data_IF_436677158952
#
_entry.id   IF_436677158952
#
_cell.length_a   1.000
_cell.length_b   1.000
_cell.length_c   1.000
_cell.angle_alpha   90.00
_cell.angle_beta   90.00
_cell.angle_gamma   90.00
#
_symmetry.space_group_name_H-M   'P 1'
#
loop_
_entity.id
_entity.type
_entity.pdbx_description
1 polymer ?
#
# COMPACT_ATOMS: atom_id res chain seq x y z
N UNK A 1 -57.82 31.54 -18.35
CA UNK A 1 -57.87 30.85 -16.71
C UNK A 1 -57.71 29.25 -16.22
N UNK A 2 -57.90 28.41 -17.05
CA UNK A 2 -58.05 27.46 -16.82
C UNK A 2 -56.71 26.23 -17.13
N UNK A 3 -55.58 27.19 -18.21
CA UNK A 3 -54.19 26.67 -18.68
C UNK A 3 -52.91 27.05 -17.75
N UNK A 4 -53.67 28.42 -16.94
CA UNK A 4 -52.40 27.93 -15.88
C UNK A 4 -52.81 27.81 -14.49
N UNK A 5 -54.17 27.21 -13.97
CA UNK A 5 -54.47 26.10 -12.90
C UNK A 5 -53.78 24.74 -13.36
N UNK A 6 -53.95 24.24 -14.31
CA UNK A 6 -53.20 23.40 -14.85
C UNK A 6 -51.73 22.94 -14.87
N UNK A 7 -50.76 24.31 -15.07
CA UNK A 7 -49.50 24.63 -15.25
C UNK A 7 -48.71 24.45 -13.21
N UNK A 8 -49.54 25.02 -12.94
CA UNK A 8 -49.61 25.56 -11.34
C UNK A 8 -49.61 24.10 -10.68
N UNK A 9 -50.64 23.33 -11.08
CA UNK A 9 -50.99 21.77 -10.18
C UNK A 9 -49.77 21.12 -10.77
N UNK A 10 -49.15 20.73 -12.22
CA UNK A 10 -48.04 19.89 -12.38
C UNK A 10 -46.85 20.61 -12.03
N UNK A 11 -46.77 21.66 -11.65
CA UNK A 11 -45.32 22.20 -10.79
C UNK A 11 -45.10 21.59 -9.45
N UNK A 12 -46.32 21.64 -9.04
CA UNK A 12 -46.20 21.39 -7.09
C UNK A 12 -46.38 19.83 -7.18
N UNK A 13 -46.83 18.75 -8.20
CA UNK A 13 -46.49 17.72 -8.27
C UNK A 13 -44.98 17.03 -8.47
N UNK A 14 -44.15 18.17 -9.48
CA UNK A 14 -43.19 17.58 -9.95
C UNK A 14 -42.12 18.44 -8.38
N UNK A 15 -42.53 19.22 -7.52
CA UNK A 15 -41.71 19.46 -6.64
C UNK A 15 -41.86 18.37 -5.44
N UNK A 16 -43.05 17.88 -5.34
CA UNK A 16 -43.33 16.69 -4.18
C UNK A 16 -42.51 15.79 -4.75
N UNK A 17 -42.20 14.89 -5.73
CA UNK A 17 -41.29 13.78 -5.68
C UNK A 17 -39.86 13.87 -5.80
N UNK A 18 -39.20 15.09 -5.41
CA UNK A 18 -38.14 15.69 -5.05
C UNK A 18 -37.60 15.60 -3.73
N UNK A 19 -38.70 16.04 -2.89
CA UNK A 19 -38.15 15.73 -1.63
C UNK A 19 -38.20 14.69 -0.79
N UNK A 20 -38.74 13.45 -1.70
CA UNK A 20 -38.44 12.30 -0.93
C UNK A 20 -36.87 11.37 -1.77
N UNK A 21 -36.40 12.14 -2.46
CA UNK A 21 -34.50 11.75 -2.58
C UNK A 21 -33.64 11.95 -1.13
N UNK A 22 -34.26 13.07 -0.57
CA UNK A 22 -33.13 13.34 0.37
C UNK A 22 -33.43 13.30 1.44
N UNK A 23 -34.57 12.44 2.00
CA UNK A 23 -34.75 11.85 3.47
C UNK A 23 -34.02 10.71 3.83
N UNK A 24 -33.82 9.90 2.35
CA UNK A 24 -32.63 8.98 3.19
C UNK A 24 -31.33 9.00 3.41
N UNK A 25 -30.64 10.38 3.26
CA UNK A 25 -29.11 10.58 3.65
C UNK A 25 -29.59 10.73 5.53
N UNK A 26 -30.35 11.96 5.22
CA UNK A 26 -30.54 12.03 6.99
C UNK A 26 -30.89 11.54 7.53
N UNK A 27 -31.76 10.20 7.49
CA UNK A 27 -31.88 8.61 8.69
C UNK A 27 -30.49 7.59 8.62
N UNK A 28 -29.87 8.28 7.22
CA UNK A 28 -28.19 7.37 7.93
C UNK A 28 -27.43 8.41 8.17
N UNK A 29 -27.49 9.20 8.08
CA UNK A 29 -26.16 10.21 9.05
C UNK A 29 -26.14 10.32 10.47
N UNK A 30 -27.92 10.47 10.81
CA UNK A 30 -28.47 10.46 12.46
C UNK A 30 -28.63 8.99 12.56
N UNK A 31 -28.37 8.03 12.03
CA UNK A 31 -28.57 6.60 12.97
C UNK A 31 -27.22 6.49 13.81
N UNK A 32 -26.24 6.83 13.76
CA UNK A 32 -25.16 6.34 14.67
C UNK A 32 -25.35 6.28 16.12
N UNK A 33 -26.05 5.99 16.66
CA UNK A 33 -26.44 5.66 18.09
C UNK A 33 -27.25 4.59 18.22
N UNK A 34 -26.48 3.32 18.26
CA UNK A 34 -27.02 2.23 19.04
C UNK A 34 -27.42 0.86 18.41
N UNK A 35 -26.73 -0.15 18.84
CA UNK A 35 -26.52 -1.73 18.42
C UNK A 35 -26.28 -2.25 17.44
N UNK A 36 -25.30 -2.29 17.23
CA UNK A 36 -24.07 -3.12 16.64
C UNK A 36 -25.13 -4.56 16.68
N UNK A 37 -25.75 -4.91 15.82
CA UNK A 37 -25.54 -6.64 15.32
C UNK A 37 -24.48 -7.27 14.67
N UNK A 38 -23.81 -7.57 15.40
CA UNK A 38 -22.24 -8.11 15.14
C UNK A 38 -22.42 -9.57 14.35
N UNK A 39 -22.76 -9.00 12.86
CA UNK A 39 -21.90 -10.10 11.96
C UNK A 39 -20.40 -9.70 11.64
N UNK A 40 -19.82 -10.78 12.18
CA UNK A 40 -18.32 -10.73 11.50
C UNK A 40 -18.50 -10.24 9.86
N UNK A 41 -18.35 -9.38 9.42
CA UNK A 41 -17.87 -8.57 8.04
C UNK A 41 -16.55 -8.82 8.21
N UNK A 42 -16.10 -10.18 6.79
CA UNK A 42 -14.46 -10.23 6.90
C UNK A 42 -14.10 -8.71 6.00
N UNK A 43 -13.80 -7.85 6.77
CA UNK A 43 -12.76 -6.54 6.79
C UNK A 43 -11.67 -7.63 5.71
N UNK A 44 -11.94 -7.76 4.17
CA UNK A 44 -10.47 -7.56 3.38
C UNK A 44 -9.56 -6.80 3.73
N UNK A 45 -8.38 -7.52 4.30
CA UNK A 45 -6.97 -6.58 4.74
C UNK A 45 -7.14 -5.00 3.45
N UNK A 46 -6.54 -4.31 3.78
CA UNK A 46 -6.76 -2.73 2.88
C UNK A 46 -5.13 -3.38 2.56
N UNK A 47 -4.83 -2.86 1.32
CA UNK A 47 -3.44 -2.43 0.74
C UNK A 47 -2.75 -1.40 1.26
N UNK A 48 -1.23 -1.92 1.42
CA UNK A 48 -0.37 -1.12 2.05
C UNK A 48 -0.72 0.60 1.16
N UNK A 49 -0.56 1.87 1.99
CA UNK A 49 -0.55 3.02 1.09
C UNK A 49 1.02 3.02 -0.25
N UNK A 50 0.29 3.63 -0.99
CA UNK A 50 1.32 3.54 -2.17
C UNK A 50 2.42 4.86 -1.86
N UNK A 51 2.28 5.13 -0.82
CA UNK A 51 3.36 6.44 -0.20
C UNK A 51 4.79 5.58 0.51
N UNK A 52 6.18 6.41 0.71
CA UNK A 52 6.64 5.94 1.86
C UNK A 52 6.62 6.56 2.91
N UNK A 53 5.69 6.60 3.46
CA UNK A 53 5.29 7.50 4.59
C UNK A 53 5.42 6.40 6.09
N UNK A 54 5.05 5.02 6.03
CA UNK A 54 5.43 4.12 7.02
C UNK A 54 6.90 3.86 7.11
N UNK A 55 7.22 3.70 5.86
CA UNK A 55 8.70 3.41 6.10
C UNK A 55 10.19 4.38 6.51
N UNK A 56 9.32 5.34 6.06
CA UNK A 56 9.89 7.18 7.13
C UNK A 56 10.28 7.13 8.42
N UNK A 57 8.41 6.63 8.95
CA UNK A 57 8.45 7.21 10.60
C UNK A 57 9.79 5.57 10.71
N UNK A 58 9.08 4.44 10.38
CA UNK A 58 9.99 2.80 10.69
C UNK A 58 11.57 3.31 11.07
N UNK A 59 11.79 4.13 10.05
CA UNK A 59 13.56 4.52 9.53
C UNK A 59 14.12 5.71 10.40
N UNK A 60 13.39 6.49 10.59
CA UNK A 60 13.56 8.09 11.85
C UNK A 60 13.48 7.38 12.97
N UNK A 61 12.75 6.27 13.35
CA UNK A 61 12.53 5.39 14.97
C UNK A 61 13.40 4.72 14.70
N UNK A 62 14.44 4.22 14.14
CA UNK A 62 15.22 3.07 14.15
C UNK A 62 16.63 3.77 14.94
N UNK A 63 17.30 3.20 16.06
CA UNK A 63 17.70 3.69 16.91
C UNK A 63 19.58 2.66 16.52
N UNK A 64 20.47 3.17 15.71
CA UNK A 64 21.68 2.65 15.16
C UNK A 64 22.59 3.52 15.19
N UNK A 65 24.25 3.16 16.17
CA UNK A 65 25.17 3.94 16.30
C UNK A 65 26.13 4.21 15.23
N UNK A 66 26.03 3.07 13.87
CA UNK A 66 26.64 2.57 13.17
C UNK A 66 26.05 3.07 11.62
N UNK A 67 26.20 1.81 11.01
CA UNK A 67 25.10 2.00 9.77
C UNK A 67 23.95 1.38 10.13
N UNK A 68 22.80 1.83 9.53
CA UNK A 68 21.67 1.78 9.14
C UNK A 68 21.12 1.10 8.10
N UNK A 69 20.94 0.13 7.65
CA UNK A 69 20.72 -0.27 6.50
C UNK A 69 19.36 -0.01 5.93
N UNK A 70 19.14 0.93 4.91
CA UNK A 70 17.82 0.65 4.50
C UNK A 70 17.06 0.34 4.14
N UNK A 71 17.50 -0.94 3.45
CA UNK A 71 15.95 -1.90 3.25
C UNK A 71 15.89 -2.55 4.09
N UNK A 72 16.32 -2.81 5.12
CA UNK A 72 16.07 -3.85 6.16
C UNK A 72 16.29 -3.40 7.84
N UNK A 73 16.42 -2.19 7.98
CA UNK A 73 16.47 -1.35 9.18
C UNK A 73 17.58 -1.68 9.90
N UNK A 74 18.23 -2.38 9.67
CA UNK A 74 19.32 -2.79 10.42
C UNK A 74 20.71 -2.33 10.80
N UNK A 75 20.90 -2.77 11.50
CA UNK A 75 21.90 -1.80 12.45
C UNK A 75 23.33 -2.59 12.19
N UNK A 76 24.26 -2.16 11.35
CA UNK A 76 25.59 -3.02 11.03
C UNK A 76 26.56 -1.91 11.44
N UNK A 77 28.14 -2.83 11.21
CA UNK A 77 29.05 -1.73 11.10
C UNK A 77 29.68 -1.27 9.54
N UNK A 78 29.61 -2.22 9.05
CA UNK A 78 29.70 -1.55 7.06
C UNK A 78 28.46 -1.57 6.30
N UNK A 79 28.48 -1.03 4.92
CA UNK A 79 27.38 -1.04 3.89
C UNK A 79 27.09 -2.13 3.46
N UNK A 80 27.70 -3.20 3.30
CA UNK A 80 27.91 -4.42 2.61
C UNK A 80 27.59 -5.50 4.13
N UNK A 81 27.73 -5.31 4.76
CA UNK A 81 26.91 -6.13 5.80
C UNK A 81 25.55 -6.13 6.22
N UNK A 82 25.07 -5.29 5.85
CA UNK A 82 23.31 -5.21 5.65
C UNK A 82 23.08 -6.49 5.07
N UNK A 83 21.66 -7.03 5.43
CA UNK A 83 20.94 -8.19 5.08
C UNK A 83 20.13 -8.51 4.33
N UNK A 84 19.62 -8.68 2.59
CA UNK A 84 18.95 -8.64 1.95
C UNK A 84 17.39 -8.86 2.96
N UNK A 85 16.44 -8.03 2.01
CA UNK A 85 15.37 -7.52 2.78
C UNK A 85 14.56 -9.18 2.97
N UNK A 86 14.53 -10.07 1.53
CA UNK A 86 13.80 -11.08 1.64
C UNK A 86 15.04 -12.42 1.70
N UNK A 87 15.88 -13.07 2.52
CA UNK A 87 16.69 -14.04 2.41
C UNK A 87 16.27 -15.60 1.71
N UNK A 88 14.73 -15.85 2.06
CA UNK A 88 14.70 -16.83 1.36
C UNK A 88 14.73 -16.59 0.10
N UNK A 89 14.44 -15.63 -0.65
CA UNK A 89 14.04 -15.81 -1.95
C UNK A 89 14.97 -15.00 -2.90
N UNK A 90 16.12 -14.35 -1.87
CA UNK A 90 16.97 -13.39 -2.65
C UNK A 90 18.49 -13.97 -2.26
N UNK A 91 19.47 -13.98 -2.93
CA UNK A 91 21.10 -14.24 -3.09
C UNK A 91 21.56 -12.55 -2.24
N UNK A 92 22.75 -12.98 -1.49
CA UNK A 92 23.67 -11.56 -1.79
C UNK A 92 24.98 -11.72 -1.88
N UNK A 93 24.88 -11.37 -3.07
CA UNK A 93 26.33 -10.85 -3.79
C UNK A 93 26.88 -9.83 -3.39
N UNK A 94 28.71 -10.05 -3.15
CA UNK A 94 29.30 -8.52 -3.46
C UNK A 94 30.16 -8.63 -4.72
N UNK A 95 29.71 -7.29 -5.08
CA UNK A 95 30.35 -7.03 -6.30
C UNK A 95 32.09 -6.42 -6.24
N UNK A 96 32.75 -6.40 -5.05
CA UNK A 96 33.75 -5.39 -5.37
C UNK A 96 33.53 -4.39 -4.54
N UNK A 97 34.21 -3.40 -4.14
CA UNK A 97 34.57 -1.91 -3.45
C UNK A 97 33.69 -2.11 -2.03
N UNK A 98 33.09 -2.90 -1.54
CA UNK A 98 32.68 -2.99 -0.46
C UNK A 98 30.79 -2.42 -0.52
N UNK A 99 30.55 -2.99 -1.58
CA UNK A 99 29.07 -2.83 -2.03
C UNK A 99 28.50 -4.23 -1.99
N UNK A 100 27.36 -4.71 -1.84
CA UNK A 100 26.59 -5.92 -2.31
C UNK A 100 25.30 -5.48 -2.95
N UNK A 101 24.64 -6.79 -3.30
CA UNK A 101 23.49 -6.50 -4.10
C UNK A 101 22.77 -7.76 -3.82
N UNK A 102 21.25 -6.97 -3.79
CA UNK A 102 20.57 -8.22 -3.30
C UNK A 102 20.09 -8.53 -5.10
N UNK A 103 19.72 -10.20 -4.77
CA UNK A 103 19.20 -10.31 -6.40
C UNK A 103 18.27 -11.36 -6.08
N UNK A 104 16.89 -11.18 -6.81
CA UNK A 104 16.21 -13.01 -6.47
C UNK A 104 17.09 -14.06 -7.09
N UNK A 105 17.13 -15.64 -6.10
CA UNK A 105 17.30 -16.77 -6.78
C UNK A 105 17.05 -16.73 -7.59
N UNK A 106 15.65 -16.71 -8.16
CA UNK A 106 15.71 -16.66 -9.69
C UNK A 106 16.13 -17.38 -10.87
N UNK A 107 16.47 -18.41 -10.48
CA UNK A 107 17.24 -19.58 -11.19
C UNK A 107 16.88 -21.17 -10.96
N UNK A 108 17.12 -21.99 -11.98
CA UNK A 108 16.65 -23.03 -11.88
C UNK A 108 17.34 -24.06 -10.67
N UNK A 109 18.72 -23.43 -10.75
CA UNK A 109 19.81 -24.10 -9.96
C UNK A 109 20.51 -22.86 -8.95
N UNK A 110 20.75 -23.38 -7.53
CA UNK A 110 21.64 -22.88 -6.73
C UNK A 110 22.62 -22.17 -7.28
N UNK A 111 23.03 -21.21 -7.09
CA UNK A 111 24.13 -19.94 -7.85
C UNK A 111 24.45 -19.51 -8.82
N UNK A 112 22.92 -19.73 -9.16
CA UNK A 112 22.89 -19.21 -11.20
C UNK A 112 22.40 -17.61 -10.77
N UNK A 113 22.22 -17.11 -9.75
CA UNK A 113 21.80 -15.54 -9.47
C UNK A 113 23.28 -15.00 -9.91
N UNK A 114 24.62 -15.59 -8.69
CA UNK A 114 25.97 -14.98 -8.81
C UNK A 114 26.75 -15.59 -10.06
N UNK A 115 26.22 -16.29 -10.35
CA UNK A 115 27.02 -16.95 -12.12
C UNK A 115 26.42 -15.63 -13.37
N UNK A 116 25.08 -14.90 -13.32
CA UNK A 116 24.47 -14.06 -13.97
C UNK A 116 24.97 -12.77 -13.25
N UNK A 117 25.43 -12.57 -12.07
CA UNK A 117 26.22 -11.32 -12.20
C UNK A 117 27.48 -11.16 -12.35
N UNK A 118 28.71 -11.87 -12.49
CA UNK A 118 29.62 -12.21 -12.84
C UNK A 118 29.88 -12.11 -14.33
N UNK A 119 28.90 -13.37 -14.84
CA UNK A 119 28.62 -12.40 -16.62
C UNK A 119 28.65 -11.08 -16.95
N UNK A 120 27.33 -10.66 -16.01
CA UNK A 120 27.30 -9.09 -16.30
C UNK A 120 28.37 -8.24 -16.50
N UNK A 121 29.14 -8.50 -15.23
CA UNK A 121 30.44 -7.85 -14.54
C UNK A 121 31.49 -7.74 -15.70
N UNK A 122 31.75 -8.94 -16.45
CA UNK A 122 32.04 -8.99 -17.75
C UNK A 122 31.95 -8.80 -18.90
N UNK A 123 30.33 -7.91 -18.85
CA UNK A 123 30.14 -8.07 -20.20
C UNK A 123 29.66 -9.32 -21.39
N UNK A 124 29.52 -10.20 -20.36
CA UNK A 124 28.97 -11.71 -21.30
C UNK A 124 27.56 -12.07 -21.13
N UNK A 125 26.72 -11.32 -20.63
CA UNK A 125 25.37 -11.39 -20.67
C UNK A 125 24.05 -11.88 -22.07
#
# INVERSE_FOLDING_TARGET
>A
MAYTASTITCVLLFFSLALAQFQFFEQMFDGHHGHQQHYPEYQEPQNNPSDSSWYQQNYEEAHCNNYLCPDTLACVHFPHHCPCPHPKVEDKIELGEGIAICISKGGFKAGEAARKVELARKGLL
#
